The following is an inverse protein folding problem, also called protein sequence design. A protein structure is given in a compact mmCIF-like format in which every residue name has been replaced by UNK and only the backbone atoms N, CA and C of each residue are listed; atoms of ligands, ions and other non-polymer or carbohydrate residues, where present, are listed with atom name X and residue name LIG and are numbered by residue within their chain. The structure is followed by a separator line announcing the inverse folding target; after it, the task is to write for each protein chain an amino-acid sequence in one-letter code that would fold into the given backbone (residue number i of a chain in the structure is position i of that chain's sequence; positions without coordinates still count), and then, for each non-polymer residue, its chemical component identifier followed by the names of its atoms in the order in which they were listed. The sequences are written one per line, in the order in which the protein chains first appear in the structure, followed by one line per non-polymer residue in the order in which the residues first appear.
data_IF_673355828770
#
_entry.id   IF_673355828770
#
_cell.length_a   1.000
_cell.length_b   1.000
_cell.length_c   1.000
_cell.angle_alpha   90.00
_cell.angle_beta   90.00
_cell.angle_gamma   90.00
#
_symmetry.space_group_name_H-M   'P 1'
#
loop_
_entity.id
_entity.type
_entity.pdbx_description
1 polymer ?
#
# COMPACT_ATOMS: atom_id res chain seq x y z
N UNK A 1 -25.81 -32.90 -32.01
CA UNK A 1 -26.02 -33.37 -30.76
C UNK A 1 -24.59 -34.27 -31.16
N UNK A 2 -23.46 -34.42 -29.93
CA UNK A 2 -23.46 -34.26 -28.27
C UNK A 2 -22.17 -34.02 -27.98
N UNK A 3 -21.49 -32.60 -27.93
CA UNK A 3 -21.93 -32.42 -26.12
C UNK A 3 -20.78 -33.05 -25.00
N UNK A 4 -19.35 -32.40 -25.30
CA UNK A 4 -18.07 -33.26 -24.23
C UNK A 4 -18.23 -31.68 -23.38
N UNK A 5 -19.00 -32.49 -21.95
CA UNK A 5 -18.67 -31.34 -20.78
C UNK A 5 -17.57 -32.01 -19.88
N UNK A 6 -16.82 -31.55 -19.36
CA UNK A 6 -15.89 -31.80 -18.60
C UNK A 6 -14.89 -31.10 -17.68
N UNK A 7 -15.81 -30.63 -16.57
CA UNK A 7 -15.10 -29.85 -15.31
C UNK A 7 -14.21 -29.82 -15.05
N UNK A 8 -13.19 -28.17 -15.69
CA UNK A 8 -12.20 -28.83 -14.52
C UNK A 8 -12.17 -27.87 -13.15
N UNK A 9 -12.18 -29.08 -11.96
CA UNK A 9 -12.84 -28.56 -10.98
C UNK A 9 -11.08 -27.91 -10.30
N UNK A 10 -10.42 -26.84 -10.57
CA UNK A 10 -9.55 -26.46 -10.04
C UNK A 10 -9.21 -26.08 -7.93
N UNK A 11 -9.19 -27.17 -7.13
CA UNK A 11 -9.54 -27.08 -5.78
C UNK A 11 -8.92 -25.73 -5.06
N UNK A 12 -9.33 -24.80 -5.28
CA UNK A 12 -9.08 -23.29 -4.80
C UNK A 12 -9.47 -22.79 -3.41
N UNK A 13 -9.13 -23.19 -2.49
CA UNK A 13 -9.64 -23.28 -0.60
C UNK A 13 -8.33 -23.37 0.08
N UNK A 14 -7.26 -22.36 0.03
CA UNK A 14 -5.77 -22.52 1.11
C UNK A 14 -5.71 -20.70 1.58
N UNK A 15 -6.93 -20.11 1.92
CA UNK A 15 -6.58 -18.96 2.47
C UNK A 15 -7.35 -18.82 3.86
N UNK A 16 -8.26 -19.43 4.13
CA UNK A 16 -9.08 -19.48 5.25
C UNK A 16 -9.32 -21.24 5.99
N UNK A 17 -8.11 -20.61 6.98
CA UNK A 17 -8.02 -21.36 8.16
C UNK A 17 -7.55 -20.29 9.20
N UNK A 18 -8.84 -20.24 10.25
CA UNK A 18 -8.98 -19.99 11.50
C UNK A 18 -10.37 -18.73 11.11
N UNK A 19 -11.38 -19.08 11.24
CA UNK A 19 -12.87 -18.38 11.72
C UNK A 19 -12.92 -18.78 12.81
N UNK A 20 -13.64 -17.60 13.73
CA UNK A 20 -14.77 -17.92 14.82
C UNK A 20 -15.18 -17.68 14.52
N UNK A 21 -16.35 -17.89 15.48
CA UNK A 21 -17.82 -17.85 15.50
C UNK A 21 -18.50 -16.62 15.83
N UNK A 22 -17.93 -15.70 15.41
CA UNK A 22 -18.14 -13.74 15.25
C UNK A 22 -17.89 -13.30 13.95
N UNK A 23 -17.54 -14.00 13.41
CA UNK A 23 -17.01 -13.22 11.85
C UNK A 23 -16.09 -12.50 11.80
N UNK A 24 -15.47 -13.00 12.53
CA UNK A 24 -13.79 -11.98 12.56
C UNK A 24 -12.46 -12.56 12.02
N UNK A 25 -11.42 -11.76 11.30
CA UNK A 25 -10.43 -12.65 11.51
C UNK A 25 -9.57 -11.99 12.41
N UNK A 26 -8.25 -12.72 12.71
CA UNK A 26 -6.99 -11.99 13.22
C UNK A 26 -6.16 -11.71 12.41
N UNK A 27 -6.07 -10.27 12.53
CA UNK A 27 -4.94 -9.61 11.90
C UNK A 27 -3.53 -9.18 12.44
N UNK A 28 -2.71 -9.69 12.36
CA UNK A 28 -1.28 -9.34 12.59
C UNK A 28 -0.45 -8.20 11.70
N UNK A 29 -0.43 -6.53 12.58
CA UNK A 29 0.40 -5.96 12.28
C UNK A 29 1.88 -5.77 12.83
N UNK A 30 2.06 -5.84 11.95
CA UNK A 30 3.96 -5.50 11.59
C UNK A 30 4.07 -4.03 11.02
N UNK A 31 4.85 -3.21 12.29
CA UNK A 31 5.50 -2.05 12.38
C UNK A 31 7.32 -2.34 12.39
N UNK A 32 7.70 -1.71 11.30
CA UNK A 32 8.95 -1.68 10.60
C UNK A 32 9.42 0.08 10.39
N UNK A 33 11.08 0.21 10.97
CA UNK A 33 11.40 1.71 11.22
C UNK A 33 12.87 1.19 9.81
N UNK A 34 13.40 2.34 9.84
CA UNK A 34 14.70 2.76 9.86
C UNK A 34 15.07 3.93 10.92
N UNK A 35 16.08 3.88 11.27
CA UNK A 35 16.93 4.78 12.57
C UNK A 35 18.70 5.26 11.82
N UNK A 36 18.34 5.45 10.59
CA UNK A 36 19.67 6.01 9.93
C UNK A 36 19.43 6.33 8.22
N UNK A 37 19.33 7.31 7.70
CA UNK A 37 19.96 7.26 6.05
C UNK A 37 20.36 6.11 5.62
N UNK A 38 21.60 5.86 6.34
CA UNK A 38 22.78 4.75 6.02
C UNK A 38 21.87 3.09 6.11
N UNK A 39 20.76 3.04 6.53
CA UNK A 39 19.79 1.89 6.64
C UNK A 39 19.46 1.51 5.40
N UNK A 40 19.24 2.13 4.24
CA UNK A 40 18.58 2.54 3.28
C UNK A 40 19.68 1.25 2.40
N UNK A 41 18.69 0.23 1.64
CA UNK A 41 19.18 -0.60 1.15
C UNK A 41 18.35 -0.53 -0.47
N UNK A 42 19.08 0.33 -1.70
CA UNK A 42 17.91 0.81 -2.18
C UNK A 42 18.38 -0.24 -3.43
N UNK A 43 16.93 -0.59 -4.39
CA UNK A 43 16.26 -1.40 -5.29
C UNK A 43 16.93 -0.94 -6.79
N UNK A 44 17.09 -1.87 -7.38
CA UNK A 44 17.94 -1.28 -9.03
C UNK A 44 16.69 -0.33 -9.65
N UNK A 45 17.24 1.00 -10.39
CA UNK A 45 16.34 1.10 -10.93
C UNK A 45 15.72 0.86 -12.12
N UNK A 46 14.47 0.98 -12.58
CA UNK A 46 13.59 0.05 -13.62
C UNK A 46 14.11 1.13 -14.90
N UNK A 47 14.25 0.09 -15.78
CA UNK A 47 14.62 0.59 -17.47
C UNK A 47 13.36 1.38 -17.76
N UNK A 48 13.46 2.17 -18.77
CA UNK A 48 12.30 3.13 -18.95
C UNK A 48 12.02 4.11 -18.25
N UNK A 49 11.01 4.50 -18.67
CA UNK A 49 10.19 6.38 -18.23
C UNK A 49 9.80 5.84 -17.42
N UNK A 50 10.70 5.65 -16.39
CA UNK A 50 9.69 5.35 -15.33
C UNK A 50 9.97 6.75 -13.86
N UNK A 51 9.44 7.58 -13.32
CA UNK A 51 9.20 8.59 -12.89
C UNK A 51 8.64 8.63 -11.31
N UNK A 52 9.13 8.66 -10.50
CA UNK A 52 8.00 9.52 -8.99
C UNK A 52 8.46 10.89 -8.71
N UNK A 53 7.22 11.68 -8.55
CA UNK A 53 6.76 12.97 -8.92
C UNK A 53 6.28 13.29 -7.49
N UNK A 54 6.47 14.60 -7.02
CA UNK A 54 5.79 15.29 -5.76
C UNK A 54 4.47 15.65 -6.24
N UNK A 55 3.25 15.65 -5.42
CA UNK A 55 1.92 16.29 -5.86
C UNK A 55 2.11 17.65 -5.39
N UNK A 56 2.77 17.97 -5.40
CA UNK A 56 3.30 19.72 -4.96
C UNK A 56 1.67 20.48 -4.21
N UNK A 57 0.58 20.71 -5.91
CA UNK A 57 -0.27 20.78 -5.60
C UNK A 57 -1.59 20.20 -3.97
N UNK A 58 -2.24 20.26 -3.56
CA UNK A 58 -2.91 19.61 -2.54
C UNK A 58 -4.06 18.92 -3.87
N UNK A 59 -4.19 17.79 -3.60
CA UNK A 59 -5.77 17.39 -4.33
C UNK A 59 -6.20 16.46 -3.58
N UNK A 60 -7.33 16.65 -2.83
CA UNK A 60 -8.20 15.46 -2.11
C UNK A 60 -8.52 14.29 -3.37
N UNK A 61 -8.83 14.78 -4.92
CA UNK A 61 -9.07 14.08 -5.71
C UNK A 61 -8.21 12.80 -6.06
N UNK A 62 -6.98 13.31 -6.11
CA UNK A 62 -5.49 12.50 -6.02
C UNK A 62 -5.08 11.44 -5.41
N UNK A 63 -5.59 11.69 -3.72
CA UNK A 63 -5.63 10.85 -3.03
C UNK A 63 -6.62 9.95 -2.99
N UNK A 64 -7.62 10.52 -3.05
CA UNK A 64 -8.37 9.35 -3.05
C UNK A 64 -8.66 8.21 -3.81
N UNK A 65 -7.89 9.31 -5.38
CA UNK A 65 -7.80 8.02 -6.31
C UNK A 65 -6.78 7.00 -6.16
N UNK A 66 -5.91 7.19 -5.47
CA UNK A 66 -4.67 6.35 -5.16
C UNK A 66 -5.15 5.57 -3.71
N UNK A 67 -5.94 5.81 -3.11
CA UNK A 67 -6.23 5.38 -1.83
C UNK A 67 -7.39 4.01 -2.37
N UNK A 68 -8.25 4.35 -2.74
CA UNK A 68 -8.87 3.66 -3.45
C UNK A 68 -8.84 3.11 -4.52
N UNK A 69 -7.56 3.05 -5.50
CA UNK A 69 -7.01 2.16 -6.51
C UNK A 69 -6.27 1.17 -6.48
N UNK A 70 -5.12 1.55 -5.51
CA UNK A 70 -4.26 0.94 -4.49
C UNK A 70 -5.06 -0.01 -3.73
N UNK A 71 -5.52 0.66 -2.70
CA UNK A 71 -5.83 -0.25 -1.27
C UNK A 71 -7.19 -0.99 -1.43
N UNK A 72 -7.72 -0.57 -2.81
CA UNK A 72 -9.00 -1.45 -2.64
C UNK A 72 -9.17 -2.89 -2.71
N UNK A 73 -7.91 -3.39 -3.36
CA UNK A 73 -7.89 -4.79 -3.33
C UNK A 73 -7.40 -5.35 -2.04
N UNK A 74 -6.95 -4.51 -1.22
CA UNK A 74 -6.45 -4.97 0.45
C UNK A 74 -6.81 -4.49 1.73
N UNK A 75 -8.42 -4.72 1.43
CA UNK A 75 -8.97 -3.59 2.32
C UNK A 75 -8.93 -2.75 3.20
N UNK A 76 -8.53 -2.05 2.25
CA UNK A 76 -7.87 0.06 2.67
C UNK A 76 -9.60 0.95 2.59
N UNK A 77 -10.30 0.30 3.79
CA UNK A 77 -11.92 0.82 3.80
C UNK A 77 -12.12 1.89 4.72
N UNK A 78 -11.00 1.78 5.51
CA UNK A 78 -11.05 3.25 6.70
C UNK A 78 -11.08 4.37 6.12
N UNK A 79 -11.24 4.88 4.69
CA UNK A 79 -11.30 5.98 4.28
C UNK A 79 -12.25 6.13 3.08
N UNK A 80 -12.71 5.08 2.68
CA UNK A 80 -13.43 4.83 1.70
C UNK A 80 -14.94 6.19 1.39
N UNK A 81 -15.57 5.65 3.28
CA UNK A 81 -16.24 7.02 2.74
C UNK A 81 -16.42 8.00 3.22
N UNK A 82 -15.20 8.68 3.13
CA UNK A 82 -14.68 10.13 3.50
C UNK A 82 -15.61 11.02 2.61
N UNK A 83 -16.11 11.88 3.06
CA UNK A 83 -16.10 12.96 1.99
C UNK A 83 -15.26 14.17 1.42
N UNK A 84 -15.59 15.04 0.67
CA UNK A 84 -14.87 15.74 0.06
C UNK A 84 -13.82 16.54 1.30
N UNK A 85 -14.16 17.51 2.27
CA UNK A 85 -14.04 17.94 3.07
C UNK A 85 -13.17 17.32 4.18
N UNK A 86 -13.48 15.95 4.22
CA UNK A 86 -12.18 14.92 5.16
C UNK A 86 -11.34 14.66 4.42
N UNK A 87 -11.03 14.35 3.13
CA UNK A 87 -9.99 14.33 2.26
C UNK A 87 -9.19 15.48 1.95
N UNK A 88 -9.78 16.60 1.66
CA UNK A 88 -9.36 18.12 2.00
C UNK A 88 -8.58 18.11 3.09
N UNK A 89 -9.06 18.34 4.26
CA UNK A 89 -8.40 18.50 5.79
C UNK A 89 -7.39 17.35 5.80
N UNK A 90 -7.01 16.31 5.23
CA UNK A 90 -6.12 15.02 5.08
C UNK A 90 -4.80 15.38 4.24
N UNK A 91 -5.02 15.71 2.96
CA UNK A 91 -4.30 16.17 1.49
C UNK A 91 -3.47 17.08 2.62
N UNK A 92 -4.15 18.83 3.04
CA UNK A 92 -3.66 19.97 3.34
C UNK A 92 -3.12 19.55 4.60
N UNK A 93 -2.78 18.53 5.10
CA UNK A 93 -2.45 18.86 6.61
C UNK A 93 -0.45 19.23 6.35
N UNK A 94 -0.14 19.65 7.60
CA UNK A 94 1.20 20.05 7.30
C UNK A 94 2.07 18.74 7.14
N UNK A 95 2.78 18.91 6.95
CA UNK A 95 3.90 17.33 6.53
C UNK A 95 3.29 15.97 5.44
N UNK A 96 2.03 16.46 5.32
CA UNK A 96 1.56 15.57 4.46
C UNK A 96 2.20 15.64 2.94
N UNK A 97 2.58 14.62 2.00
CA UNK A 97 3.32 14.71 0.96
C UNK A 97 2.42 13.32 -0.01
N UNK A 98 2.13 13.85 -1.11
CA UNK A 98 2.11 12.48 -2.40
C UNK A 98 3.02 12.67 -2.94
N UNK A 99 3.71 11.12 -3.12
CA UNK A 99 4.34 10.99 -4.16
C UNK A 99 3.80 9.56 -5.18
N UNK A 100 4.15 10.19 -6.59
CA UNK A 100 3.41 9.30 -7.18
C UNK A 100 4.03 8.41 -8.42
N UNK A 101 4.08 7.38 -8.37
CA UNK A 101 4.93 7.09 -9.09
C UNK A 101 4.43 6.70 -10.91
N UNK A 102 4.94 7.27 -11.97
CA UNK A 102 4.55 6.87 -13.27
C UNK A 102 5.42 6.66 -13.99
N UNK A 103 4.81 5.41 -15.09
CA UNK A 103 5.03 4.92 -16.21
C UNK A 103 4.36 4.96 -17.56
N UNK A 104 5.46 5.45 -18.19
CA UNK A 104 5.07 6.02 -20.12
C UNK A 104 4.07 6.69 -19.42
N UNK A 105 3.81 8.17 -18.78
CA UNK A 105 2.85 9.24 -18.52
C UNK A 105 1.37 7.88 -17.91
N UNK A 106 1.58 6.94 -17.56
CA UNK A 106 0.80 6.82 -16.52
C UNK A 106 1.08 6.65 -15.03
N UNK A 107 -0.05 6.89 -13.96
CA UNK A 107 0.20 6.61 -12.75
C UNK A 107 0.37 5.25 -12.03
N UNK A 108 1.13 4.61 -11.82
CA UNK A 108 1.63 2.81 -11.58
C UNK A 108 1.64 2.70 -10.22
N UNK A 109 1.64 4.03 -9.30
CA UNK A 109 1.62 3.70 -7.46
C UNK A 109 1.84 5.03 -6.83
N UNK A 110 1.82 4.93 -5.76
CA UNK A 110 1.87 6.13 -5.17
C UNK A 110 2.71 5.96 -3.43
N UNK A 111 2.92 6.65 -2.96
CA UNK A 111 3.13 6.81 -1.24
C UNK A 111 2.67 7.53 -0.89
N UNK A 112 2.04 8.20 0.23
CA UNK A 112 2.46 8.84 1.16
C UNK A 112 3.29 9.16 2.34
N UNK A 113 3.95 10.60 2.64
CA UNK A 113 4.81 10.69 3.72
C UNK A 113 3.85 11.17 4.33
N UNK A 114 4.10 11.11 5.91
CA UNK A 114 3.07 12.05 6.92
C UNK A 114 4.74 12.38 8.11
N UNK A 115 5.22 13.41 8.07
CA UNK A 115 6.12 14.37 8.82
C UNK A 115 5.46 14.56 10.16
N UNK A 116 6.06 13.81 11.44
CA UNK A 116 5.67 14.25 12.85
C UNK A 116 7.01 14.60 13.80
N UNK A 117 6.90 15.41 14.09
CA UNK A 117 8.51 15.82 14.77
C UNK A 117 9.32 15.60 14.39
N UNK A 118 10.19 14.90 14.53
CA UNK A 118 11.48 14.01 14.06
C UNK A 118 11.03 12.52 13.41
N UNK A 119 10.14 12.00 13.27
CA UNK A 119 9.50 10.81 12.55
C UNK A 119 8.95 11.16 11.26
N UNK A 120 9.15 10.29 10.06
CA UNK A 120 8.61 10.79 9.09
C UNK A 120 8.12 9.17 8.76
N UNK A 121 6.40 9.19 8.54
CA UNK A 121 5.59 7.73 8.65
C UNK A 121 5.67 7.66 7.36
N UNK A 122 5.56 6.41 6.85
CA UNK A 122 5.32 6.13 5.05
C UNK A 122 3.30 5.15 5.46
N UNK A 123 2.45 6.40 5.63
CA UNK A 123 1.19 6.15 5.78
C UNK A 123 0.74 5.41 4.74
N UNK A 124 0.94 4.90 3.88
CA UNK A 124 0.06 4.41 2.66
C UNK A 124 1.01 4.47 1.73
N UNK A 125 1.29 3.06 0.96
CA UNK A 125 2.47 2.66 -0.37
C UNK A 125 1.68 1.45 -0.66
N UNK A 126 1.90 1.50 -2.15
CA UNK A 126 1.47 0.58 -3.25
C UNK A 126 1.75 1.28 -4.69
N UNK A 127 0.97 -0.22 -5.48
CA UNK A 127 1.24 -0.15 -6.91
C UNK A 127 -0.31 -0.49 -7.36
N UNK A 128 -0.72 0.11 -8.13
CA UNK A 128 -2.31 -0.35 -9.08
C UNK A 128 -1.52 -1.89 -9.39
N UNK A 129 -3.09 -2.79 -9.51
CA UNK A 129 -2.38 -4.18 -9.44
C UNK A 129 -1.54 -4.55 -11.27
N UNK A 130 -1.65 -3.47 -12.31
CA UNK A 130 -1.88 -3.54 -13.45
C UNK A 130 -0.36 -3.32 -13.47
N UNK A 131 0.55 -2.92 -12.48
CA UNK A 131 1.70 -2.85 -12.39
C UNK A 131 3.10 -3.64 -11.66
N UNK A 132 2.42 -4.62 -10.46
CA UNK A 132 3.14 -5.17 -9.25
C UNK A 132 4.16 -6.28 -10.70
N UNK A 133 5.10 -7.04 -9.70
CA UNK A 133 5.71 -8.12 -10.47
C UNK A 133 6.65 -7.51 -11.87
N UNK A 134 6.66 -5.82 -11.42
CA UNK A 134 8.04 -5.61 -12.72
C UNK A 134 8.94 -4.57 -11.57
N UNK A 135 9.24 -5.10 -10.92
CA UNK A 135 10.58 -4.44 -9.98
C UNK A 135 10.32 -3.11 -9.48
N UNK A 136 8.76 -2.09 -9.62
CA UNK A 136 8.78 -1.19 -9.62
C UNK A 136 8.37 -0.34 -7.90
N UNK A 137 7.91 -1.54 -7.25
CA UNK A 137 7.63 -1.36 -5.64
C UNK A 137 8.85 -1.26 -4.98
N UNK A 138 10.15 -1.66 -5.28
CA UNK A 138 10.89 -1.52 -4.77
C UNK A 138 11.93 -0.02 -5.25
N UNK A 139 11.86 0.50 -6.09
CA UNK A 139 12.49 1.56 -6.63
C UNK A 139 11.25 2.70 -6.40
N UNK A 140 10.01 2.65 -6.04
CA UNK A 140 8.78 3.73 -5.48
C UNK A 140 9.63 3.62 -4.03
N UNK A 141 10.04 2.82 -3.41
CA UNK A 141 10.22 2.43 -1.89
C UNK A 141 11.34 3.26 -1.59
N UNK A 142 12.09 2.91 -2.60
CA UNK A 142 14.01 3.76 -2.14
C UNK A 142 13.60 5.10 -2.29
N UNK A 143 13.16 6.01 -3.24
CA UNK A 143 13.05 6.80 -4.01
C UNK A 143 12.00 7.65 -2.48
N UNK A 144 10.85 7.63 -2.65
CA UNK A 144 10.54 7.57 -1.12
C UNK A 144 10.68 7.64 0.15
N UNK A 145 12.07 6.83 0.42
CA UNK A 145 12.55 6.76 1.48
C UNK A 145 13.32 7.63 1.64
N UNK A 146 14.36 7.87 0.24
CA UNK A 146 15.37 9.17 0.09
C UNK A 146 14.85 10.56 0.81
N UNK A 147 13.61 10.45 0.15
CA UNK A 147 12.72 12.26 0.32
C UNK A 147 11.92 12.13 1.72
N UNK A 148 11.99 11.08 2.46
CA UNK A 148 12.08 10.96 3.68
C UNK A 148 13.13 11.14 4.45
N UNK A 149 14.10 10.79 4.11
CA UNK A 149 15.17 11.36 5.09
C UNK A 149 15.69 12.84 4.46
N UNK A 150 15.46 13.14 3.33
CA UNK A 150 15.57 14.41 2.86
C UNK A 150 14.77 15.94 4.14
N UNK A 151 13.85 15.11 4.95
CA UNK A 151 13.06 16.32 5.38
C UNK A 151 14.02 16.30 6.73
N UNK A 152 14.38 17.98 6.56
CA UNK A 152 15.39 18.37 8.21
C UNK A 152 14.90 17.72 9.14
N UNK A 153 15.69 17.35 9.77
CA UNK A 153 15.24 17.09 11.40
C UNK A 153 14.91 15.75 11.80
N UNK A 154 14.61 14.54 10.79
CA UNK A 154 14.67 13.33 10.47
C UNK A 154 15.08 12.67 11.13
N UNK A 155 14.66 11.53 12.32
CA UNK A 155 15.07 10.53 12.88
C UNK A 155 14.90 9.39 12.80
N UNK A 156 13.93 9.02 12.05
CA UNK A 156 13.39 7.95 11.96
C UNK A 156 12.30 8.05 10.65
N UNK A 157 12.11 6.86 9.90
CA UNK A 157 11.57 6.41 9.07
C UNK A 157 10.56 4.99 9.14
N UNK A 158 9.41 5.49 9.04
CA UNK A 158 8.64 4.00 9.64
C UNK A 158 7.65 3.79 8.84
N UNK A 159 7.09 2.88 9.30
CA UNK A 159 5.18 2.42 8.69
C UNK A 159 5.02 1.16 9.00
N UNK A 160 3.69 0.64 9.00
CA UNK A 160 2.87 -0.30 8.98
C UNK A 160 2.70 -1.37 8.19
N UNK A 161 2.69 -2.90 8.40
CA UNK A 161 1.96 -3.74 6.93
C UNK A 161 1.21 -4.51 8.09
N UNK A 162 0.20 -5.25 7.41
CA UNK A 162 -0.54 -6.60 7.99
C UNK A 162 -0.71 -7.41 7.20
N UNK A 163 -1.19 -8.19 8.14
CA UNK A 163 -1.19 -9.74 7.24
C UNK A 163 -2.40 -9.94 6.16
N UNK A 164 -3.57 -8.87 5.74
CA UNK A 164 -3.90 -8.83 4.95
C UNK A 164 -3.44 -8.16 3.98
N UNK A 165 -2.50 -6.91 3.59
CA UNK A 165 -1.58 -6.54 2.48
C UNK A 165 -1.39 -7.47 2.09
N UNK A 166 -0.80 -6.72 0.43
CA UNK A 166 -0.18 -8.06 -0.40
C UNK A 166 1.08 -8.80 0.00
N UNK A 167 1.22 -9.79 -0.34
CA UNK A 167 2.25 -10.87 0.10
C UNK A 167 3.64 -10.51 -0.14
N UNK A 168 3.80 -9.21 -0.86
CA UNK A 168 5.37 -8.72 -0.78
C UNK A 168 5.52 -7.30 -0.31
N UNK A 169 4.46 -7.30 0.77
CA UNK A 169 4.75 -6.00 1.68
C UNK A 169 6.08 -5.74 2.25
N UNK A 170 5.89 -7.15 3.52
CA UNK A 170 6.85 -7.24 4.45
C UNK A 170 8.63 -7.26 4.14
N UNK A 171 8.19 -8.21 2.78
CA UNK A 171 9.54 -9.14 2.02
C UNK A 171 10.13 -7.38 1.63
N UNK A 172 9.09 -6.44 0.62
CA UNK A 172 9.78 -5.43 0.15
C UNK A 172 10.58 -4.32 1.25
N UNK A 173 9.78 -4.18 2.11
CA UNK A 173 10.47 -3.22 3.61
C UNK A 173 11.34 -3.92 3.79
N UNK A 174 11.95 -5.30 4.65
CA UNK A 174 12.78 -5.58 4.64
C UNK A 174 14.45 -5.67 3.30
N UNK A 175 13.81 -6.11 2.57
CA UNK A 175 15.13 -6.22 1.65
C UNK A 175 15.40 -4.19 0.97
N UNK A 176 14.64 -3.38 1.40
CA UNK A 176 15.35 -2.29 1.71
C UNK A 176 15.30 -1.81 2.77
N UNK A 177 15.80 -2.20 4.15
CA UNK A 177 16.89 -1.81 5.50
C UNK A 177 15.88 -1.57 5.73
N UNK A 178 14.66 -1.47 5.86
CA UNK A 178 13.65 -1.48 7.29
C UNK A 178 14.05 -3.02 8.04
N UNK A 179 13.66 -2.72 9.44
CA UNK A 179 13.99 -3.79 10.33
C UNK A 179 12.54 -3.50 11.42
N UNK A 180 11.32 -5.01 11.60
CA UNK A 180 10.66 -4.79 12.47
C UNK A 180 11.45 -4.34 13.65
N UNK A 181 10.25 -3.53 14.61
CA UNK A 181 10.21 -2.96 15.90
C UNK A 181 8.87 -3.38 16.48
N UNK A 182 8.25 -3.22 16.23
CA UNK A 182 6.51 -4.27 17.27
C UNK A 182 5.63 -4.96 15.92
N UNK A 183 5.27 -5.86 16.97
CA UNK A 183 3.85 -6.65 16.26
C UNK A 183 3.38 -6.34 16.99
N UNK A 184 1.76 -6.28 16.60
CA UNK A 184 0.46 -6.31 17.28
C UNK A 184 -0.62 -7.47 16.43
N UNK A 185 -1.45 -7.75 17.55
CA UNK A 185 -2.96 -8.68 16.99
C UNK A 185 -3.79 -7.90 17.13
N UNK A 186 -4.89 -7.70 15.46
CA UNK A 186 -6.14 -6.85 16.11
C UNK A 186 -7.09 -7.70 15.61
N UNK A 187 -8.16 -8.27 16.41
CA UNK A 187 -9.36 -8.72 15.48
C UNK A 187 -10.18 -7.81 14.73
N UNK A 188 -10.46 -7.64 13.20
CA UNK A 188 -11.19 -7.30 12.82
C UNK A 188 -12.65 -8.14 11.98
N UNK A 189 -13.97 -7.15 11.70
CA UNK A 189 -14.76 -7.31 11.42
C UNK A 189 -14.50 -8.47 9.37
N UNK A 190 -15.40 -9.87 9.19
CA UNK A 190 -15.26 -10.06 8.49
C UNK A 190 -16.13 -9.39 7.51
N UNK A 191 -16.58 -8.23 7.84
CA UNK A 191 -17.27 -7.17 6.90
C UNK A 191 -16.56 -6.35 6.34
N UNK A 192 -15.88 -6.16 6.95
CA UNK A 192 -14.53 -5.48 6.07
C UNK A 192 -13.21 -6.32 5.72
N UNK A 193 -13.93 -7.83 5.17
CA UNK A 193 -13.29 -8.68 4.57
C UNK A 193 -13.63 -8.62 3.09
N UNK A 194 -14.24 -8.04 2.57
CA UNK A 194 -14.28 -8.39 1.24
C UNK A 194 -13.81 -6.98 0.70
N UNK A 195 -13.03 -7.26 -0.06
CA UNK A 195 -12.54 -5.97 -1.30
C UNK A 195 -13.32 -5.97 -2.25
N UNK A 196 -13.95 -4.64 -2.44
CA UNK A 196 -14.59 -3.93 -3.14
C UNK A 196 -13.77 -3.19 -4.77
N UNK A 197 -12.22 -3.50 -4.42
CA UNK A 197 -11.48 -2.40 -5.15
C UNK A 197 -11.84 -1.07 -5.65
N UNK A 198 -11.31 -0.52 -6.76
CA UNK A 198 -11.33 0.84 -6.64
C UNK A 198 -12.81 1.46 -6.81
N UNK A 199 -13.81 1.02 -7.52
CA UNK A 199 -15.48 1.39 -7.40
C UNK A 199 -15.97 0.10 -7.57
N UNK A 200 -17.04 0.26 -7.29
CA UNK A 200 -18.37 -0.53 -7.26
C UNK A 200 -18.56 -1.67 -8.44
N UNK A 201 -17.89 -2.65 -8.39
CA UNK A 201 -18.20 -3.54 -9.50
C UNK A 201 -16.56 -3.79 -10.32
N UNK A 202 -15.17 -3.06 -9.53
CA UNK A 202 -14.05 -3.22 -10.38
C UNK A 202 -13.45 -4.64 -9.85
N UNK A 203 -14.35 -5.65 -8.83
CA UNK A 203 -13.77 -6.91 -8.87
C UNK A 203 -13.16 -7.38 -9.59
N UNK A 204 -12.03 -7.65 -9.97
CA UNK A 204 -11.08 -8.68 -10.81
C UNK A 204 -11.06 -10.26 -9.99
N UNK A 205 -11.48 -11.45 -11.33
CA UNK A 205 -11.14 -12.35 -10.63
C UNK A 205 -9.50 -12.56 -9.97
N UNK A 206 -9.29 -12.90 -8.98
CA UNK A 206 -7.80 -12.53 -9.05
C UNK A 206 -7.16 -13.97 -10.21
N UNK A 207 -5.98 -13.47 -10.37
CA UNK A 207 -5.37 -14.15 -11.35
C UNK A 207 -3.99 -14.72 -10.29
#
# INVERSE_FOLDING_TARGET
MSGWSGKNRTNHSRVFQGRDELGTVLVTITYVQQTSPDDLKPAAVPDGDVRVVRAEETSPEFHRYFYLSVGGDWLWNGRRDWNWDQWEAHASRPGVELWALWVRGTPAGYAVLRAVDNDVEIENFGLLPSFIGRGLGGHLLTEVVRRAWAIEGTTRVLLNTCSLDGPHALRNYEARGFVPYRTEQEERSDKDGVARGPWDGANRVPR
#
